data_IF_700681810910
#
_entry.id   IF_700681810910
#
_cell.length_a   1.000
_cell.length_b   1.000
_cell.length_c   1.000
_cell.angle_alpha   90.00
_cell.angle_beta   90.00
_cell.angle_gamma   90.00
#
_symmetry.space_group_name_H-M   'P 1'
#
loop_
_entity.id
_entity.type
_entity.pdbx_description
1 polymer ?
#
# COMPACT_ATOMS: atom_id res chain seq x y z
N UNK A 1 -84.87 19.33 -2.44
CA UNK A 1 -85.84 20.24 -2.42
C UNK A 1 -85.14 21.94 -1.99
N UNK A 2 -84.87 22.54 -3.31
CA UNK A 2 -84.56 24.29 -3.29
C UNK A 2 -85.10 24.91 -2.71
N UNK A 3 -84.42 25.92 -2.08
CA UNK A 3 -85.37 26.92 -1.40
C UNK A 3 -85.50 28.13 -2.76
N UNK A 4 -86.33 29.13 -1.87
CA UNK A 4 -86.86 30.09 -3.31
C UNK A 4 -86.00 31.15 -3.91
N UNK A 5 -84.36 30.71 -3.49
CA UNK A 5 -83.29 31.93 -4.26
C UNK A 5 -82.46 30.43 -5.01
N UNK A 6 -82.69 29.25 -4.98
CA UNK A 6 -82.16 28.48 -5.99
C UNK A 6 -81.15 27.38 -4.98
N UNK A 7 -80.56 27.91 -3.84
CA UNK A 7 -79.25 27.10 -2.96
C UNK A 7 -80.02 25.61 -2.37
N UNK A 8 -78.90 24.45 -2.52
CA UNK A 8 -79.40 23.55 -2.14
C UNK A 8 -78.99 23.62 -1.06
N UNK A 9 -80.84 23.15 -0.33
CA UNK A 9 -80.63 22.92 1.47
C UNK A 9 -79.63 21.65 1.57
N UNK A 10 -78.93 21.53 2.94
CA UNK A 10 -77.98 20.37 3.31
C UNK A 10 -77.77 20.89 4.86
N UNK A 11 -78.78 19.63 5.25
CA UNK A 11 -79.13 19.62 6.89
C UNK A 11 -78.15 19.01 7.29
N UNK A 12 -77.01 19.64 8.26
CA UNK A 12 -75.77 19.35 8.86
C UNK A 12 -76.54 18.56 10.19
N UNK A 13 -77.39 17.83 10.48
CA UNK A 13 -77.46 16.69 11.47
C UNK A 13 -77.65 15.57 11.46
N UNK A 14 -76.92 14.52 10.59
CA UNK A 14 -76.67 13.31 11.83
C UNK A 14 -75.50 12.27 11.79
N UNK A 15 -74.72 12.82 12.69
CA UNK A 15 -73.54 12.13 13.46
C UNK A 15 -73.81 10.49 14.28
N UNK A 16 -74.02 9.60 13.53
CA UNK A 16 -73.47 8.78 15.12
C UNK A 16 -73.62 7.08 14.01
N UNK A 17 -73.05 6.12 14.15
CA UNK A 17 -72.96 4.78 14.12
C UNK A 17 -72.42 4.12 13.16
N UNK A 18 -71.51 3.38 13.74
CA UNK A 18 -70.47 2.19 13.38
C UNK A 18 -69.06 2.40 12.19
N UNK A 19 -68.24 2.27 13.10
CA UNK A 19 -66.48 1.51 13.04
C UNK A 19 -66.40 0.46 12.32
N UNK A 20 -65.28 -0.12 11.92
CA UNK A 20 -63.95 0.50 11.03
C UNK A 20 -63.54 0.15 9.96
N UNK A 21 -62.28 0.30 9.67
CA UNK A 21 -61.61 -0.77 8.30
C UNK A 21 -61.79 -0.29 6.50
N UNK A 22 -61.40 1.27 6.46
CA UNK A 22 -60.75 1.37 5.14
C UNK A 22 -59.34 2.19 5.70
N UNK A 23 -58.44 2.06 5.59
CA UNK A 23 -57.32 2.76 5.27
C UNK A 23 -57.67 3.40 4.21
N UNK A 24 -57.34 4.99 4.34
CA UNK A 24 -57.50 5.67 3.36
C UNK A 24 -55.79 6.00 2.57
N UNK A 25 -56.38 5.47 1.31
CA UNK A 25 -54.86 5.48 0.58
C UNK A 25 -54.84 7.07 0.09
N UNK A 26 -54.33 7.44 1.44
CA UNK A 26 -54.06 9.35 1.37
C UNK A 26 -52.49 9.30 0.27
N UNK A 27 -53.26 10.03 -0.64
CA UNK A 27 -52.31 10.88 -1.39
C UNK A 27 -51.17 11.33 -0.91
N UNK A 28 -49.84 10.94 -0.66
CA UNK A 28 -48.24 11.46 -0.64
C UNK A 28 -48.13 12.40 -0.99
N UNK A 29 -48.96 13.45 -0.91
CA UNK A 29 -48.75 14.89 -1.01
C UNK A 29 -47.23 15.27 -0.71
N UNK A 30 -46.16 15.48 -0.34
CA UNK A 30 -45.30 16.08 -0.04
C UNK A 30 -45.39 17.72 -0.16
N UNK A 31 -45.93 18.10 0.87
CA UNK A 31 -46.02 19.58 1.06
C UNK A 31 -44.97 20.38 0.80
N UNK A 32 -44.21 20.38 0.26
CA UNK A 32 -42.89 20.64 -0.60
C UNK A 32 -43.16 20.83 -2.03
N UNK A 33 -44.03 22.01 -2.53
CA UNK A 33 -44.34 22.41 -3.87
C UNK A 33 -43.05 23.01 -4.04
N UNK A 34 -42.16 22.50 -4.86
CA UNK A 34 -40.58 22.85 -5.87
C UNK A 34 -40.94 23.83 -6.69
N UNK A 35 -40.99 24.85 -6.34
CA UNK A 35 -41.33 25.99 -7.35
C UNK A 35 -40.08 25.53 -8.80
N UNK A 36 -40.54 25.09 -10.17
CA UNK A 36 -39.56 25.09 -10.92
C UNK A 36 -38.68 26.00 -10.77
N UNK A 37 -37.81 25.76 -11.55
CA UNK A 37 -36.66 27.14 -11.67
C UNK A 37 -36.65 28.17 -12.78
N UNK A 38 -37.87 27.93 -13.32
CA UNK A 38 -38.62 28.92 -14.32
C UNK A 38 -39.45 30.16 -13.41
N UNK A 39 -39.28 29.97 -12.11
CA UNK A 39 -40.41 30.70 -11.68
C UNK A 39 -39.40 32.07 -10.68
N UNK A 40 -38.35 32.04 -10.56
CA UNK A 40 -37.34 33.40 -10.08
C UNK A 40 -37.37 34.03 -11.33
N UNK A 41 -38.38 35.16 -11.03
CA UNK A 41 -38.77 36.10 -12.31
C UNK A 41 -37.02 36.69 -12.69
N UNK A 42 -36.61 36.51 -13.69
CA UNK A 42 -35.78 37.31 -14.59
C UNK A 42 -36.12 37.67 -15.40
N UNK A 43 -35.83 39.57 -14.11
CA UNK A 43 -36.17 41.00 -14.92
C UNK A 43 -35.79 40.99 -16.24
N UNK A 44 -36.98 40.74 -17.33
CA UNK A 44 -36.57 40.71 -18.63
C UNK A 44 -36.18 42.30 -19.04
N UNK A 45 -34.84 42.39 -19.98
CA UNK A 45 -34.59 43.10 -20.54
C UNK A 45 -34.77 42.93 -21.73
N UNK A 46 -35.97 43.49 -22.49
CA UNK A 46 -36.20 43.72 -23.78
C UNK A 46 -34.77 43.09 -24.73
N UNK A 47 -35.09 42.29 -25.42
CA UNK A 47 -33.79 41.90 -26.26
C UNK A 47 -34.26 42.05 -27.60
N UNK A 48 -33.98 43.34 -27.94
CA UNK A 48 -34.68 43.82 -28.81
C UNK A 48 -33.27 44.09 -29.64
N UNK A 49 -31.89 43.57 -29.25
CA UNK A 49 -31.09 43.68 -29.61
C UNK A 49 -29.81 42.35 -29.21
N UNK A 50 -30.52 41.38 -29.63
CA UNK A 50 -29.35 39.98 -30.01
C UNK A 50 -28.36 39.54 -28.90
N UNK A 51 -28.42 39.60 -27.79
CA UNK A 51 -27.33 39.69 -26.67
C UNK A 51 -27.18 38.46 -26.09
N UNK A 52 -25.82 37.87 -26.68
CA UNK A 52 -25.25 36.92 -26.55
C UNK A 52 -23.98 37.12 -25.44
N UNK A 53 -24.74 36.13 -24.26
CA UNK A 53 -23.95 35.96 -23.11
C UNK A 53 -22.62 34.64 -23.56
N UNK A 54 -21.45 34.48 -23.55
CA UNK A 54 -20.85 33.17 -23.49
C UNK A 54 -20.90 32.76 -22.24
N UNK A 55 -21.24 31.34 -22.52
CA UNK A 55 -20.83 30.12 -21.29
C UNK A 55 -19.82 30.10 -20.12
N UNK A 56 -20.16 29.70 -18.98
CA UNK A 56 -18.99 29.97 -18.33
C UNK A 56 -18.47 28.22 -18.43
N UNK A 57 -17.37 28.38 -18.51
CA UNK A 57 -16.46 26.70 -18.44
C UNK A 57 -16.70 26.22 -17.43
N UNK A 58 -17.15 24.54 -17.31
CA UNK A 58 -17.26 23.69 -16.32
C UNK A 58 -15.89 23.48 -15.91
N UNK A 59 -15.98 22.88 -14.46
CA UNK A 59 -14.81 21.97 -14.14
C UNK A 59 -14.12 20.63 -14.62
N UNK A 60 -13.47 20.39 -15.01
CA UNK A 60 -13.08 18.71 -15.86
C UNK A 60 -13.20 17.33 -14.56
N UNK A 61 -14.19 16.36 -14.92
CA UNK A 61 -14.09 15.39 -14.21
C UNK A 61 -12.99 15.02 -13.15
N UNK A 62 -11.72 14.93 -13.65
CA UNK A 62 -10.57 15.04 -12.55
C UNK A 62 -10.79 16.04 -11.24
N UNK A 63 -11.16 16.87 -11.52
CA UNK A 63 -11.59 18.05 -10.39
C UNK A 63 -12.19 17.80 -9.03
N UNK A 64 -13.10 16.73 -9.53
CA UNK A 64 -13.93 15.92 -8.60
C UNK A 64 -13.48 14.86 -7.57
N UNK A 65 -12.61 14.17 -8.66
CA UNK A 65 -11.91 12.85 -7.76
C UNK A 65 -11.53 12.81 -6.50
N UNK A 66 -10.64 13.96 -5.93
CA UNK A 66 -10.37 13.92 -4.56
C UNK A 66 -11.74 14.09 -3.30
N UNK A 67 -12.51 14.20 -3.54
CA UNK A 67 -13.94 14.80 -3.21
C UNK A 67 -14.73 13.71 -3.17
N UNK A 68 -14.42 12.75 -3.76
CA UNK A 68 -15.27 11.03 -4.04
C UNK A 68 -14.24 10.45 -3.41
N UNK A 69 -12.89 10.04 -3.18
CA UNK A 69 -12.18 9.31 -3.06
C UNK A 69 -11.32 10.08 -1.62
N UNK A 70 -10.70 8.90 -0.86
CA UNK A 70 -9.53 9.11 0.06
C UNK A 70 -8.22 8.03 -0.21
N UNK A 71 -8.41 7.23 -1.47
CA UNK A 71 -7.54 6.63 -1.97
C UNK A 71 -6.33 7.68 -2.56
N UNK A 72 -4.46 7.55 -2.63
CA UNK A 72 -3.65 7.98 -2.98
C UNK A 72 -3.76 8.14 -4.65
N UNK A 73 -4.30 6.64 -4.82
CA UNK A 73 -4.05 6.69 -6.28
C UNK A 73 -4.97 7.63 -6.97
N UNK A 74 -6.13 7.98 -6.78
CA UNK A 74 -7.24 8.96 -7.20
C UNK A 74 -6.94 10.01 -7.15
N UNK A 75 -6.27 11.06 -5.93
CA UNK A 75 -5.74 12.06 -5.79
C UNK A 75 -4.37 11.99 -7.11
N UNK A 76 -3.74 11.22 -6.98
CA UNK A 76 -2.55 11.29 -7.79
C UNK A 76 -2.85 11.32 -9.74
N UNK A 77 -3.86 10.30 -9.79
CA UNK A 77 -4.50 10.60 -11.33
C UNK A 77 -5.03 12.22 -11.40
N UNK A 78 -6.07 11.99 -10.27
CA UNK A 78 -6.39 13.69 -10.74
C UNK A 78 -5.46 15.06 -10.70
N UNK A 79 -4.03 15.33 -10.93
CA UNK A 79 -3.05 15.57 -10.59
C UNK A 79 -3.02 16.11 -8.99
N UNK A 80 -4.01 16.03 -8.47
CA UNK A 80 -3.71 16.65 -6.57
C UNK A 80 -2.89 16.61 -5.86
N UNK A 81 -1.13 16.73 -6.12
CA UNK A 81 -0.37 16.12 -5.90
C UNK A 81 -0.25 16.51 -3.90
N UNK A 82 -0.24 17.84 -3.96
CA UNK A 82 -0.44 17.92 -2.44
C UNK A 82 -1.03 16.97 -1.51
N UNK A 83 -2.69 16.96 -2.36
CA UNK A 83 -3.49 16.51 -1.47
C UNK A 83 -3.14 15.28 -1.23
N UNK A 84 -2.70 14.57 -2.34
CA UNK A 84 -2.14 12.54 -2.24
C UNK A 84 -1.01 12.78 -1.62
N UNK A 85 0.02 13.69 -1.54
CA UNK A 85 1.21 13.71 -0.06
C UNK A 85 0.90 13.98 1.36
N UNK A 86 -0.28 14.81 1.44
CA UNK A 86 -0.86 14.22 2.56
C UNK A 86 -1.61 13.39 3.45
N UNK A 87 -2.09 12.78 2.19
CA UNK A 87 -2.76 11.34 2.33
C UNK A 87 -1.83 10.37 3.01
N UNK A 88 -0.44 10.36 1.82
CA UNK A 88 0.43 9.15 2.10
C UNK A 88 1.33 9.19 3.57
N UNK A 89 1.35 10.88 3.91
CA UNK A 89 1.39 11.39 5.21
C UNK A 89 0.49 10.66 6.33
N UNK A 90 -0.52 10.89 6.42
CA UNK A 90 -1.67 10.46 7.23
C UNK A 90 -1.80 8.87 7.44
N UNK A 91 -1.66 8.69 6.28
CA UNK A 91 -1.83 6.98 6.25
C UNK A 91 -0.45 5.98 6.35
N UNK A 92 0.50 6.52 5.96
CA UNK A 92 1.85 5.95 5.96
C UNK A 92 2.80 6.66 6.69
N UNK A 93 3.00 7.41 6.99
CA UNK A 93 3.98 8.35 7.67
C UNK A 93 4.85 8.52 7.12
N UNK A 94 4.80 8.74 5.50
CA UNK A 94 5.73 9.39 4.63
C UNK A 94 5.59 10.94 4.60
N UNK A 95 7.03 11.00 5.43
CA UNK A 95 7.83 12.26 4.74
C UNK A 95 8.85 13.09 4.09
N UNK A 96 9.44 11.98 3.11
CA UNK A 96 10.08 12.20 2.45
C UNK A 96 9.32 12.19 0.95
N UNK A 97 8.26 12.33 0.11
CA UNK A 97 7.74 12.29 -0.88
C UNK A 97 8.33 12.11 -2.54
N UNK A 98 9.89 12.94 -2.74
CA UNK A 98 10.87 13.08 -3.81
C UNK A 98 10.60 11.60 -4.27
N UNK A 99 10.92 10.23 -3.90
CA UNK A 99 11.03 8.96 -4.21
C UNK A 99 9.87 8.75 -4.65
N UNK A 100 9.01 9.43 -4.78
CA UNK A 100 7.37 9.08 -5.51
C UNK A 100 7.23 9.97 -6.82
N UNK A 101 8.25 10.97 -7.06
CA UNK A 101 8.13 11.90 -8.20
C UNK A 101 7.65 10.78 -9.32
N UNK A 102 8.72 10.12 -9.93
CA UNK A 102 8.13 9.23 -10.96
C UNK A 102 7.12 7.94 -10.67
N UNK A 103 6.76 7.77 -9.89
CA UNK A 103 5.40 6.99 -9.75
C UNK A 103 4.24 7.79 -9.66
N UNK A 104 4.09 9.09 -9.47
CA UNK A 104 3.34 10.14 -9.61
C UNK A 104 2.67 10.70 -10.47
N UNK A 105 4.24 11.06 -11.70
CA UNK A 105 3.85 11.38 -13.07
C UNK A 105 3.41 10.40 -13.89
N UNK A 106 4.08 9.20 -13.92
CA UNK A 106 3.41 7.95 -14.41
C UNK A 106 1.86 7.96 -14.17
N UNK A 107 1.54 7.52 -13.12
CA UNK A 107 0.06 7.59 -12.57
C UNK A 107 -0.64 8.92 -13.04
N UNK A 108 -0.37 9.88 -13.07
CA UNK A 108 -0.80 10.99 -13.68
C UNK A 108 -0.99 11.05 -14.88
N UNK A 109 -0.14 10.45 -15.97
CA UNK A 109 0.14 10.52 -17.24
C UNK A 109 -0.88 9.40 -17.72
N UNK A 110 -1.39 8.34 -17.28
CA UNK A 110 -2.23 7.36 -18.18
C UNK A 110 -3.85 8.22 -17.36
N UNK A 111 -4.19 8.88 -16.70
CA UNK A 111 -5.14 9.35 -16.18
C UNK A 111 -6.27 9.70 -17.24
N UNK A 112 -5.67 10.18 -18.16
CA UNK A 112 -7.06 10.76 -19.63
C UNK A 112 -6.43 10.60 -20.66
N UNK A 113 -7.00 10.20 -21.44
CA UNK A 113 -7.24 10.12 -23.48
C UNK A 113 -7.22 11.56 -24.11
N UNK A 114 -6.26 11.49 -25.25
CA UNK A 114 -6.85 12.82 -26.26
C UNK A 114 -7.52 12.09 -27.36
N UNK A 115 -8.18 12.83 -28.11
CA UNK A 115 -9.11 12.54 -29.33
C UNK A 115 -9.38 14.10 -29.56
N UNK A 116 -9.37 13.88 -31.14
CA UNK A 116 -9.64 15.20 -32.17
C UNK A 116 -10.97 15.29 -32.01
N UNK A 117 -11.37 16.17 -32.35
CA UNK A 117 -12.88 16.07 -32.72
C UNK A 117 -13.06 16.66 -34.09
N UNK A 118 -12.92 18.06 -33.90
CA UNK A 118 -12.82 19.07 -35.00
C UNK A 118 -11.59 19.31 -35.52
N UNK A 119 -10.68 19.00 -37.08
CA UNK A 119 -9.05 19.04 -37.34
C UNK A 119 -9.22 20.74 -37.03
N UNK A 120 -7.81 20.85 -36.30
CA UNK A 120 -6.96 22.39 -36.12
C UNK A 120 -7.59 22.78 -34.34
N UNK A 121 -8.77 22.06 -34.24
CA UNK A 121 -9.43 22.55 -33.08
C UNK A 121 -8.39 22.27 -31.97
N UNK A 122 -7.80 21.24 -31.86
CA UNK A 122 -6.73 21.42 -30.74
C UNK A 122 -7.40 19.83 -29.93
N UNK A 123 -6.85 19.39 -28.75
CA UNK A 123 -7.08 17.82 -28.76
C UNK A 123 -8.28 17.80 -27.66
N UNK A 124 -8.82 17.14 -27.43
CA UNK A 124 -10.04 16.86 -26.78
C UNK A 124 -9.56 15.83 -25.62
N UNK A 125 -10.01 15.88 -24.15
CA UNK A 125 -9.77 14.68 -23.07
C UNK A 125 -10.73 13.73 -22.68
N UNK A 126 -10.36 12.97 -22.65
CA UNK A 126 -11.73 11.74 -22.16
C UNK A 126 -10.66 11.27 -20.80
N UNK A 127 -11.79 11.48 -19.64
CA UNK A 127 -11.69 10.47 -18.51
C UNK A 127 -12.25 9.03 -18.24
N UNK A 128 -11.31 8.19 -18.48
CA UNK A 128 -12.14 7.11 -18.42
C UNK A 128 -12.25 6.92 -16.98
N UNK A 129 -13.78 5.94 -16.45
CA UNK A 129 -13.97 6.02 -15.43
C UNK A 129 -13.81 4.45 -14.63
N UNK A 130 -13.53 4.27 -13.67
CA UNK A 130 -13.79 2.56 -12.76
C UNK A 130 -15.49 2.43 -13.01
N UNK A 131 -16.18 3.59 -12.43
CA UNK A 131 -17.75 3.54 -12.30
C UNK A 131 -18.01 4.02 -13.13
N UNK A 132 -18.05 3.60 -14.25
CA UNK A 132 -18.60 4.42 -15.45
C UNK A 132 -20.29 4.16 -15.86
N UNK A 133 -20.39 2.99 -15.46
CA UNK A 133 -21.90 2.72 -15.61
C UNK A 133 -23.10 3.35 -14.49
N UNK A 134 -22.33 3.87 -13.48
CA UNK A 134 -23.09 4.41 -12.24
C UNK A 134 -22.85 6.06 -12.51
N UNK A 135 -21.97 6.49 -12.82
CA UNK A 135 -21.20 7.14 -12.30
C UNK A 135 -22.39 8.55 -13.48
N UNK A 136 -22.75 9.74 -12.43
CA UNK A 136 -23.64 10.83 -13.25
C UNK A 136 -22.93 11.81 -12.87
N UNK A 137 -21.78 12.35 -13.56
CA UNK A 137 -21.18 13.60 -13.87
C UNK A 137 -20.31 13.73 -12.32
N UNK A 138 -20.44 14.35 -11.23
CA UNK A 138 -19.64 14.66 -10.00
C UNK A 138 -18.79 12.81 -9.52
N UNK A 139 -20.06 12.27 -9.29
CA UNK A 139 -19.32 10.85 -8.81
C UNK A 139 -18.18 9.87 -9.32
N UNK A 140 -17.83 10.06 -10.70
CA UNK A 140 -17.04 9.75 -11.25
C UNK A 140 -15.73 9.11 -10.37
N UNK A 141 -15.52 8.13 -10.61
CA UNK A 141 -14.11 7.59 -10.47
C UNK A 141 -12.79 7.26 -11.34
N UNK A 142 -11.51 7.64 -11.27
CA UNK A 142 -10.91 7.35 -12.38
C UNK A 142 -10.61 5.82 -12.54
N UNK A 143 -10.53 5.52 -13.83
CA UNK A 143 -9.71 4.14 -14.33
C UNK A 143 -8.86 3.53 -13.31
N UNK A 144 -8.26 2.11 -13.51
CA UNK A 144 -7.62 1.53 -12.61
C UNK A 144 -6.56 1.22 -13.64
N UNK A 145 -5.15 1.76 -13.20
CA UNK A 145 -3.95 1.37 -14.14
C UNK A 145 -2.98 0.85 -13.99
N UNK A 146 -2.90 0.03 -12.95
CA UNK A 146 -2.17 -0.47 -12.16
C UNK A 146 -2.93 -1.59 -11.26
N UNK A 147 -2.76 -3.35 -11.36
CA UNK A 147 -3.12 -4.21 -10.51
C UNK A 147 -1.96 -4.42 -9.73
N UNK A 148 -2.44 -5.63 -8.85
CA UNK A 148 -1.66 -6.29 -7.72
C UNK A 148 -0.97 -7.39 -8.72
N UNK A 149 -1.34 -7.88 -9.58
CA UNK A 149 -0.89 -8.85 -10.49
C UNK A 149 0.67 -8.64 -11.40
N UNK A 150 0.68 -6.64 -11.39
CA UNK A 150 1.65 -6.16 -12.05
C UNK A 150 2.67 -5.62 -11.27
N UNK A 151 2.61 -5.95 -9.67
CA UNK A 151 3.43 -5.73 -8.79
C UNK A 151 4.00 -6.82 -8.57
N UNK A 152 2.84 -8.20 -8.68
CA UNK A 152 3.39 -9.49 -8.71
C UNK A 152 4.50 -10.09 -9.39
N UNK A 153 4.40 -9.38 -11.13
CA UNK A 153 5.38 -10.05 -11.75
C UNK A 153 6.72 -9.16 -11.51
N UNK A 154 6.48 -7.89 -11.22
CA UNK A 154 7.83 -6.95 -10.98
C UNK A 154 8.78 -7.77 -9.77
N UNK A 155 7.90 -8.29 -9.10
CA UNK A 155 9.12 -9.08 -7.77
C UNK A 155 9.09 -10.17 -8.23
N UNK A 156 8.94 -10.94 -9.20
CA UNK A 156 9.66 -12.10 -9.73
C UNK A 156 10.87 -11.52 -10.60
N UNK A 157 10.69 -10.46 -11.12
CA UNK A 157 12.80 -9.93 -11.55
C UNK A 157 13.72 -9.41 -9.92
N UNK A 158 13.01 -9.02 -9.15
CA UNK A 158 13.43 -9.18 -8.03
C UNK A 158 13.99 -10.03 -7.35
N UNK A 159 13.59 -11.19 -7.67
CA UNK A 159 13.69 -13.00 -7.14
C UNK A 159 15.08 -13.56 -7.92
N UNK A 160 15.15 -12.93 -9.14
CA UNK A 160 16.40 -13.26 -10.47
C UNK A 160 17.45 -12.43 -9.75
N UNK A 161 17.11 -10.96 -9.85
CA UNK A 161 18.59 -10.10 -9.14
C UNK A 161 18.98 -10.49 -8.09
N UNK A 162 18.08 -11.01 -6.73
CA UNK A 162 18.89 -11.39 -5.94
C UNK A 162 19.89 -13.00 -6.14
N UNK A 163 18.98 -13.65 -6.97
CA UNK A 163 19.70 -14.75 -7.48
C UNK A 163 20.90 -14.56 -7.89
N UNK A 164 21.01 -14.12 -8.96
CA UNK A 164 22.09 -13.82 -9.61
C UNK A 164 23.12 -12.69 -8.79
N UNK A 165 22.62 -12.49 -7.24
CA UNK A 165 23.80 -11.51 -6.66
C UNK A 165 23.65 -10.04 -6.90
N UNK A 166 22.76 -9.59 -8.25
CA UNK A 166 23.00 -8.14 -7.92
C UNK A 166 22.00 -7.27 -6.90
N UNK A 167 22.58 -7.38 -5.66
CA UNK A 167 21.58 -6.89 -4.41
C UNK A 167 21.55 -5.60 -4.24
N UNK A 168 22.30 -4.32 -5.09
CA UNK A 168 22.49 -2.74 -5.72
C UNK A 168 20.73 -2.99 -6.65
N UNK A 169 20.74 -3.13 -7.50
CA UNK A 169 19.53 -3.44 -8.27
C UNK A 169 18.22 -3.91 -7.82
N UNK A 170 18.77 -5.11 -7.04
CA UNK A 170 17.18 -6.13 -6.45
C UNK A 170 16.99 -4.50 -5.45
N UNK A 171 17.50 -4.03 -4.40
CA UNK A 171 17.47 -2.84 -3.31
C UNK A 171 16.63 -1.79 -3.96
N UNK A 172 16.98 -1.17 -5.36
CA UNK A 172 16.43 -0.42 -5.65
C UNK A 172 14.97 -0.60 -6.28
N UNK A 173 14.78 -1.74 -6.74
CA UNK A 173 13.58 -2.60 -7.75
C UNK A 173 12.98 -3.16 -6.68
N UNK A 174 13.10 -3.62 -5.65
CA UNK A 174 12.21 -3.90 -4.34
C UNK A 174 11.65 -2.82 -3.58
N UNK A 175 12.15 -1.48 -3.63
CA UNK A 175 11.76 0.10 -3.26
C UNK A 175 10.65 0.94 -4.05
N UNK A 176 11.11 0.40 -5.27
CA UNK A 176 10.43 1.19 -6.32
C UNK A 176 9.10 0.24 -6.68
N UNK A 177 8.93 -1.18 -6.28
CA UNK A 177 7.96 -1.82 -5.88
C UNK A 177 6.89 -1.66 -4.50
N UNK A 178 8.03 -1.80 -3.17
CA UNK A 178 7.13 -0.90 -2.19
C UNK A 178 6.25 0.14 -2.16
N UNK A 179 6.69 0.95 -2.86
CA UNK A 179 6.41 3.00 -3.16
C UNK A 179 5.04 2.31 -4.44
N UNK A 180 5.09 1.76 -4.94
CA UNK A 180 3.59 1.44 -6.26
C UNK A 180 2.85 1.05 -4.98
N UNK A 181 2.85 0.17 -3.85
CA UNK A 181 1.55 -0.53 -3.24
C UNK A 181 0.56 0.63 -2.50
N UNK A 182 1.09 1.87 -2.55
CA UNK A 182 0.02 3.07 -2.02
C UNK A 182 -0.90 3.04 -3.11
N UNK A 183 -0.55 2.90 -4.21
CA UNK A 183 -0.75 3.44 -5.67
C UNK A 183 -1.82 2.49 -6.39
N UNK A 184 -2.20 1.11 -5.62
CA UNK A 184 -3.10 0.60 -5.89
C UNK A 184 -4.34 0.67 -5.60
N UNK A 185 -5.29 0.22 -6.38
CA UNK A 185 -6.82 0.31 -5.94
C UNK A 185 -7.42 -1.19 -5.87
N UNK A 186 -7.97 -1.84 -5.17
CA UNK A 186 -8.10 -3.47 -4.63
C UNK A 186 -9.75 -3.27 -4.39
N UNK A 187 -10.30 -4.54 -4.60
CA UNK A 187 -12.05 -4.49 -4.87
C UNK A 187 -12.08 -5.45 -3.01
N UNK A 188 -11.42 -6.08 -2.68
CA UNK A 188 -11.59 -6.91 -2.04
C UNK A 188 -10.35 -6.64 -1.01
N UNK A 189 -11.07 -7.24 0.38
CA UNK A 189 -10.42 -7.56 1.71
C UNK A 189 -9.16 -8.70 1.82
N UNK A 190 -8.93 -9.73 0.80
CA UNK A 190 -8.03 -10.60 0.33
C UNK A 190 -7.45 -10.09 -0.33
N UNK A 191 -7.67 -9.35 -1.52
CA UNK A 191 -6.17 -8.45 -2.16
C UNK A 191 -5.79 -7.54 -1.60
N UNK A 192 -6.74 -6.59 -0.22
CA UNK A 192 -5.42 -5.50 0.48
C UNK A 192 -4.87 -6.69 1.63
N UNK A 193 -4.81 -7.89 1.92
CA UNK A 193 -4.22 -8.62 2.85
C UNK A 193 -3.24 -8.87 1.86
N UNK A 194 -2.92 -9.54 0.73
CA UNK A 194 -2.37 -10.12 -0.27
C UNK A 194 -1.43 -8.96 -0.62
N UNK A 195 -2.28 -7.33 -1.06
CA UNK A 195 -1.11 -6.29 -0.86
C UNK A 195 -0.39 -6.00 0.56
N UNK A 196 -0.65 -6.28 2.15
CA UNK A 196 0.35 -6.00 3.08
C UNK A 196 1.30 -7.17 2.87
N UNK A 197 1.07 -8.37 2.05
CA UNK A 197 2.26 -9.64 2.32
C UNK A 197 3.14 -9.07 1.32
N UNK A 198 2.67 -8.44 0.56
CA UNK A 198 3.71 -7.89 -0.49
C UNK A 198 4.56 -7.05 0.43
N UNK A 199 4.16 -5.87 0.33
CA UNK A 199 4.98 -4.97 2.02
C UNK A 199 6.09 -5.99 2.54
N UNK A 200 5.48 -7.02 3.01
CA UNK A 200 6.04 -7.98 3.81
C UNK A 200 7.57 -8.43 3.28
N UNK A 201 6.77 -9.02 2.27
CA UNK A 201 8.31 -9.62 1.33
C UNK A 201 8.62 -8.81 0.79
N UNK A 202 8.42 -7.48 0.73
CA UNK A 202 9.50 -6.69 0.28
C UNK A 202 10.36 -6.05 1.31
N UNK A 203 10.11 -5.78 2.55
CA UNK A 203 10.37 -5.41 3.99
C UNK A 203 11.54 -7.10 4.03
N UNK A 204 11.34 -8.11 4.01
CA UNK A 204 12.34 -9.18 4.49
C UNK A 204 13.47 -9.13 3.46
N UNK A 205 12.75 -8.96 2.36
CA UNK A 205 14.13 -9.07 1.80
C UNK A 205 14.94 -7.18 1.42
N UNK A 206 14.56 -6.18 1.57
CA UNK A 206 15.60 -5.32 1.60
C UNK A 206 16.27 -5.24 2.88
N UNK A 207 15.87 -5.84 4.16
CA UNK A 207 16.51 -5.64 5.11
C UNK A 207 17.79 -6.41 5.34
N UNK A 208 17.21 -8.10 4.75
CA UNK A 208 18.18 -8.79 4.94
C UNK A 208 19.18 -8.01 3.49
N UNK A 209 18.76 -7.78 2.44
CA UNK A 209 20.10 -7.72 0.91
C UNK A 209 20.86 -6.62 1.73
N UNK A 210 20.25 -5.34 2.63
CA UNK A 210 20.78 -4.15 3.20
C UNK A 210 21.91 -4.62 4.11
N UNK A 211 21.50 -5.71 4.79
CA UNK A 211 22.81 -6.25 5.82
C UNK A 211 23.76 -6.45 5.45
N UNK A 212 23.19 -7.98 4.43
CA UNK A 212 24.45 -8.05 3.76
C UNK A 212 25.29 -7.40 2.76
N UNK A 213 24.59 -6.76 2.04
CA UNK A 213 25.70 -5.38 1.49
C UNK A 213 26.86 -4.86 2.64
N UNK A 214 26.15 -4.38 3.97
CA UNK A 214 26.67 -3.69 4.65
C UNK A 214 27.80 -4.38 5.58
N UNK A 215 27.41 -5.83 5.73
CA UNK A 215 28.53 -7.31 5.99
C UNK A 215 29.62 -7.61 5.05
N UNK A 216 29.31 -6.91 3.78
CA UNK A 216 30.34 -7.41 2.95
C UNK A 216 31.53 -6.23 2.67
N UNK A 217 30.77 -5.05 3.18
CA UNK A 217 31.64 -3.50 3.70
C UNK A 217 32.82 -3.33 4.81
N UNK A 218 32.22 -4.28 5.47
CA UNK A 218 33.27 -4.94 7.11
C UNK A 218 34.15 -5.09 6.58
N UNK A 219 35.80 -4.50 7.53
CA UNK A 219 36.81 -4.92 7.44
C UNK A 219 36.69 -6.49 8.05
N UNK A 220 37.63 -7.15 7.43
CA UNK A 220 38.12 -8.45 7.14
C UNK A 220 39.56 -8.77 8.59
N UNK A 221 40.04 -7.71 9.19
CA UNK A 221 41.44 -7.72 9.56
C UNK A 221 41.33 -8.17 11.14
N UNK A 222 40.36 -7.63 11.58
CA UNK A 222 40.17 -8.07 13.10
C UNK A 222 39.26 -9.05 13.41
N UNK A 223 39.99 -10.30 14.41
CA UNK A 223 38.71 -11.38 14.87
C UNK A 223 37.32 -10.71 15.46
N UNK A 224 37.81 -9.24 16.84
CA UNK A 224 36.10 -8.39 16.41
C UNK A 224 35.30 -8.35 15.12
N UNK A 225 36.09 -8.75 14.28
CA UNK A 225 35.23 -8.11 12.75
C UNK A 225 34.77 -9.11 11.79
N UNK A 226 35.63 -10.68 12.01
CA UNK A 226 35.12 -11.69 12.22
C UNK A 226 33.78 -11.92 12.83
N UNK A 227 34.30 -11.86 13.88
CA UNK A 227 32.67 -12.00 14.74
C UNK A 227 31.53 -11.37 14.57
N UNK A 228 31.84 -10.18 14.23
CA UNK A 228 30.65 -9.11 13.88
C UNK A 228 30.16 -9.72 12.29
N UNK A 229 31.12 -10.31 11.51
CA UNK A 229 31.16 -10.55 10.29
C UNK A 229 29.92 -11.78 10.29
N UNK A 230 30.13 -12.76 11.07
CA UNK A 230 29.60 -13.95 11.48
C UNK A 230 28.27 -13.52 11.61
N UNK A 231 28.05 -12.89 13.15
CA UNK A 231 26.88 -12.73 13.65
C UNK A 231 25.78 -11.52 12.62
N UNK A 232 26.45 -11.05 11.76
CA UNK A 232 25.24 -10.34 10.58
C UNK A 232 24.89 -11.48 9.92
N UNK A 233 25.91 -12.40 9.12
CA UNK A 233 25.33 -13.36 8.17
C UNK A 233 24.44 -14.29 9.05
N UNK A 234 24.63 -14.66 10.59
CA UNK A 234 23.68 -15.42 10.73
C UNK A 234 21.91 -14.93 11.37
N UNK A 235 22.06 -13.32 11.52
CA UNK A 235 20.99 -12.59 11.80
C UNK A 235 20.26 -12.83 9.77
N UNK A 236 21.11 -13.05 9.25
CA UNK A 236 20.51 -12.91 7.72
C UNK A 236 19.58 -14.31 7.55
N UNK A 237 19.91 -15.12 8.04
CA UNK A 237 19.69 -16.37 7.73
C UNK A 237 18.09 -16.33 8.93
N UNK A 238 17.48 -15.89 9.15
CA UNK A 238 16.81 -15.56 10.06
C UNK A 238 15.62 -14.64 9.52
N UNK A 239 15.41 -13.83 8.04
CA UNK A 239 14.87 -13.20 7.02
C UNK A 239 13.82 -14.01 6.31
N UNK A 240 12.96 -13.94 6.64
CA UNK A 240 11.75 -14.57 5.64
C UNK A 240 11.81 -14.53 3.99
N UNK A 241 12.89 -15.33 3.68
CA UNK A 241 12.94 -15.26 2.17
C UNK A 241 12.25 -16.53 1.99
N UNK A 242 11.91 -16.61 0.10
CA UNK A 242 11.88 -17.99 -0.70
C UNK A 242 12.71 -18.55 0.07
N UNK A 243 12.74 -20.11 -0.26
CA UNK A 243 13.53 -21.27 0.22
C UNK A 243 14.90 -21.14 -0.80
N UNK A 244 14.59 -20.94 -1.93
CA UNK A 244 16.13 -20.83 -2.34
C UNK A 244 17.32 -19.53 -2.23
N UNK A 245 16.60 -18.58 -1.62
CA UNK A 245 17.46 -17.38 -0.93
C UNK A 245 17.63 -17.90 0.31
N UNK A 246 16.72 -18.59 1.28
CA UNK A 246 17.45 -18.97 2.51
C UNK A 246 18.43 -19.74 2.25
N UNK A 247 18.35 -20.28 1.52
CA UNK A 247 19.58 -21.67 1.06
C UNK A 247 20.91 -21.12 0.89
N UNK A 248 20.77 -20.32 0.33
CA UNK A 248 22.00 -18.73 -0.12
C UNK A 248 22.27 -18.43 1.20
N UNK A 249 21.46 -17.95 1.51
CA UNK A 249 22.23 -17.13 3.34
C UNK A 249 22.34 -18.50 4.14
N UNK A 250 21.92 -19.60 4.57
CA UNK A 250 22.25 -20.17 5.20
C UNK A 250 24.15 -20.74 4.75
N UNK A 251 24.12 -21.30 3.23
CA UNK A 251 25.41 -21.25 2.95
C UNK A 251 26.67 -20.76 3.22
N UNK A 252 25.98 -19.20 2.88
CA UNK A 252 27.01 -18.44 3.28
C UNK A 252 27.57 -18.13 4.98
N UNK A 253 26.56 -18.44 5.76
CA UNK A 253 26.54 -18.50 7.33
C UNK A 253 27.51 -19.86 7.38
N UNK A 254 26.92 -20.89 7.05
CA UNK A 254 27.88 -22.01 7.20
C UNK A 254 29.43 -21.90 7.09
N UNK A 255 30.11 -20.94 5.91
CA UNK A 255 31.12 -21.32 5.58
C UNK A 255 31.62 -20.64 6.17
N UNK A 256 31.00 -19.09 6.97
CA UNK A 256 31.86 -18.51 8.06
C UNK A 256 31.97 -19.05 9.51
N UNK A 257 30.74 -19.72 10.10
CA UNK A 257 30.59 -20.30 11.16
C UNK A 257 31.80 -21.33 11.45
N UNK A 258 31.99 -22.10 10.34
CA UNK A 258 33.22 -23.24 9.68
C UNK A 258 34.66 -22.95 10.49
N UNK A 259 34.77 -22.12 9.49
CA UNK A 259 35.85 -20.69 9.44
C UNK A 259 36.43 -20.23 10.83
N UNK A 260 35.13 -19.70 11.57
CA UNK A 260 35.22 -18.99 13.23
C UNK A 260 35.74 -20.06 14.04
N UNK A 261 35.16 -21.29 13.34
CA UNK A 261 35.35 -22.68 14.62
C UNK A 261 34.15 -23.03 15.91
N UNK A 262 33.30 -21.85 15.01
CA UNK A 262 31.47 -21.76 15.79
C UNK A 262 30.77 -23.40 15.05
N UNK A 263 31.35 -24.82 16.11
CA UNK A 263 30.87 -25.78 15.32
C UNK A 263 29.85 -26.28 15.56
N UNK A 264 29.30 -25.81 17.25
CA UNK A 264 28.03 -26.32 17.71
C UNK A 264 27.09 -25.43 16.81
N UNK A 265 27.23 -24.12 16.76
CA UNK A 265 26.15 -23.40 16.00
C UNK A 265 26.38 -23.76 14.16
N UNK A 266 27.40 -23.69 14.07
CA UNK A 266 27.76 -24.14 12.24
C UNK A 266 27.21 -25.34 12.11
N UNK A 267 26.53 -26.90 13.16
CA UNK A 267 25.82 -27.85 12.34
C UNK A 267 24.48 -27.24 12.35
N UNK A 268 23.95 -26.54 13.56
CA UNK A 268 22.62 -26.21 13.62
C UNK A 268 22.18 -25.67 12.17
N UNK A 269 23.20 -24.92 11.74
CA UNK A 269 22.99 -24.47 10.11
C UNK A 269 22.85 -24.96 9.04
N UNK A 270 23.79 -26.27 9.27
CA UNK A 270 24.14 -26.96 8.51
C UNK A 270 22.27 -28.34 7.72
N UNK A 271 21.79 -28.05 9.35
CA UNK A 271 20.95 -28.95 9.16
C UNK A 271 19.72 -28.54 8.74
N UNK A 272 19.27 -27.29 9.82
CA UNK A 272 18.66 -26.33 8.81
C UNK A 272 18.53 -26.21 6.96
N UNK A 273 19.85 -26.08 6.40
CA UNK A 273 19.79 -25.59 5.14
C UNK A 273 19.23 -27.45 4.15
N UNK A 274 19.86 -28.27 5.20
CA UNK A 274 19.33 -29.68 4.57
C UNK A 274 17.71 -29.48 4.39
N UNK A 275 17.06 -29.28 5.75
CA UNK A 275 15.67 -29.33 5.61
C UNK A 275 15.02 -28.49 4.34
N UNK A 276 15.85 -27.87 3.98
CA UNK A 276 15.31 -26.69 2.84
C UNK A 276 15.40 -27.48 1.58
N UNK A 277 15.77 -28.38 1.39
CA UNK A 277 15.93 -29.18 0.39
C UNK A 277 16.90 -28.89 -0.75
N UNK A 278 18.07 -28.39 -0.56
CA UNK A 278 19.23 -27.89 -1.58
C UNK A 278 19.01 -28.88 -2.42
N UNK A 279 19.95 -28.30 -3.66
CA UNK A 279 20.35 -29.26 -4.51
C UNK A 279 21.38 -30.67 -4.60
N UNK A 280 21.16 -31.93 -5.00
CA UNK A 280 22.06 -33.02 -4.40
C UNK A 280 23.44 -32.62 -3.98
N UNK A 281 24.40 -31.53 -5.01
CA UNK A 281 25.50 -31.20 -4.90
C UNK A 281 25.91 -30.29 -3.53
N UNK A 282 25.23 -29.73 -3.63
CA UNK A 282 25.28 -28.95 -2.60
C UNK A 282 24.87 -29.35 -1.12
N UNK A 283 23.63 -30.51 -1.19
CA UNK A 283 23.24 -31.32 0.01
C UNK A 283 24.80 -32.60 0.34
N UNK A 284 25.18 -33.10 -0.96
CA UNK A 284 26.29 -33.93 -0.20
C UNK A 284 27.61 -33.04 0.49
N UNK A 285 27.75 -31.43 0.19
CA UNK A 285 28.67 -30.96 0.73
C UNK A 285 28.24 -30.65 2.49
N UNK A 286 27.04 -29.92 2.37
CA UNK A 286 26.65 -29.63 3.84
C UNK A 286 27.04 -30.84 4.80
N UNK A 287 26.57 -31.99 4.33
CA UNK A 287 26.47 -33.32 4.81
C UNK A 287 27.90 -33.76 5.35
N UNK A 288 28.83 -33.53 4.52
CA UNK A 288 30.38 -33.79 5.03
C UNK A 288 31.21 -32.78 5.65
N UNK A 289 30.47 -30.94 6.04
CA UNK A 289 30.85 -29.93 6.82
C UNK A 289 29.83 -30.78 8.08
N UNK A 290 29.03 -30.82 8.16
CA UNK A 290 28.04 -31.48 9.05
C UNK A 290 28.71 -32.35 10.00
N UNK A 291 29.25 -33.28 9.09
CA UNK A 291 29.83 -34.67 9.78
C UNK A 291 31.34 -34.16 11.09
N UNK A 292 32.05 -33.27 10.35
CA UNK A 292 33.12 -32.57 10.65
C UNK A 292 32.79 -31.98 12.13
N UNK A 293 31.80 -31.35 11.56
CA UNK A 293 31.39 -29.77 12.86
C UNK A 293 30.75 -30.65 14.11
N UNK A 294 30.00 -32.04 13.70
CA UNK A 294 29.60 -32.99 15.08
C UNK A 294 30.73 -33.72 15.75
N UNK A 295 32.36 -33.89 15.06
CA UNK A 295 32.81 -34.41 15.95
C UNK A 295 33.48 -33.46 16.78
N UNK A 296 33.47 -32.63 17.00
CA UNK A 296 34.08 -31.48 18.10
C UNK A 296 32.75 -30.25 18.05
N UNK A 297 31.73 -30.73 18.32
CA UNK A 297 30.57 -29.21 19.05
C UNK A 297 30.90 -28.63 19.46
N UNK A 298 32.17 -27.92 19.49
CA UNK A 298 32.56 -26.62 20.19
C UNK A 298 32.09 -25.43 19.61
N UNK A 299 31.99 -23.94 20.65
CA UNK A 299 31.91 -23.30 20.11
C UNK A 299 32.93 -21.94 20.28
N UNK A 300 34.26 -21.34 19.41
CA UNK A 300 35.04 -21.36 19.89
C UNK A 300 35.30 -19.22 20.74
N UNK A 301 34.08 -18.82 20.34
CA UNK A 301 34.01 -17.57 20.79
C UNK A 301 32.51 -17.27 21.15
N UNK A 302 32.00 -16.47 22.05
CA UNK A 302 31.07 -16.29 22.41
C UNK A 302 30.53 -14.56 21.19
N UNK A 303 29.47 -14.99 20.72
CA UNK A 303 28.86 -14.04 20.03
C UNK A 303 27.57 -13.22 20.48
N UNK A 304 26.82 -11.96 19.93
CA UNK A 304 25.81 -11.94 20.17
C UNK A 304 24.44 -12.43 18.91
N UNK A 305 24.21 -13.52 18.93
CA UNK A 305 23.44 -14.28 18.24
C UNK A 305 23.12 -15.52 18.95
N UNK A 306 21.82 -15.65 19.00
CA UNK A 306 21.00 -16.69 20.13
C UNK A 306 20.17 -17.34 18.97
N UNK A 307 19.98 -18.60 18.82
CA UNK A 307 19.25 -19.21 17.91
C UNK A 307 18.13 -19.82 18.63
N UNK A 308 17.70 -19.51 19.65
CA UNK A 308 16.47 -20.33 20.51
C UNK A 308 15.74 -19.16 20.32
N UNK A 309 15.98 -17.84 20.60
CA UNK A 309 15.16 -16.70 21.32
C UNK A 309 15.14 -16.32 19.56
N UNK A 310 13.73 -15.96 19.79
CA UNK A 310 12.98 -15.50 18.41
C UNK A 310 13.49 -13.67 18.14
N UNK A 311 14.18 -12.83 17.49
CA UNK A 311 13.86 -11.76 17.73
C UNK A 311 13.86 -11.19 15.85
N UNK A 312 13.96 -9.85 16.21
CA UNK A 312 13.73 -9.23 14.75
C UNK A 312 15.14 -8.08 14.74
N UNK A 313 15.57 -8.24 13.08
CA UNK A 313 16.99 -7.62 13.16
C UNK A 313 16.49 -6.15 13.15
N UNK A 314 17.51 -5.01 13.80
CA UNK A 314 17.07 -3.81 13.73
C UNK A 314 17.59 -3.13 12.28
N UNK A 315 17.14 -2.50 11.51
CA UNK A 315 17.18 -2.60 10.59
C UNK A 315 17.95 -1.53 9.75
N UNK A 316 19.10 -0.60 10.95
CA UNK A 316 19.94 0.78 10.80
C UNK A 316 21.38 -0.47 11.50
N UNK A 317 21.05 -0.69 13.01
CA UNK A 317 22.33 -1.20 13.59
C UNK A 317 22.57 -2.43 13.21
N UNK A 318 21.78 -3.35 12.48
CA UNK A 318 21.59 -4.71 11.99
C UNK A 318 22.15 -5.19 13.81
N UNK A 319 21.40 -5.29 14.82
CA UNK A 319 21.47 -6.05 16.03
C UNK A 319 20.29 -6.46 16.00
N UNK A 320 19.74 -7.83 16.95
CA UNK A 320 18.89 -8.37 17.13
C UNK A 320 18.42 -7.81 18.34
N UNK A 321 17.09 -8.06 17.70
CA UNK A 321 16.07 -7.06 19.13
C UNK A 321 15.24 -8.03 19.10
N UNK A 322 15.47 -9.42 20.54
CA UNK A 322 15.10 -10.38 21.13
C UNK A 322 13.53 -9.91 21.45
N UNK A 323 12.77 -11.01 21.59
CA UNK A 323 11.27 -10.92 21.96
C UNK A 323 10.91 -10.44 23.26
N UNK A 324 10.09 -9.27 23.54
CA UNK A 324 9.81 -8.49 25.05
C UNK A 324 10.83 -7.43 24.82
N UNK A 325 11.99 -6.77 24.59
CA UNK A 325 12.59 -5.55 23.96
C UNK A 325 11.55 -4.69 23.65
N UNK A 326 11.62 -3.18 24.37
CA UNK A 326 11.21 -2.52 23.48
C UNK A 326 11.37 -2.19 21.84
N UNK A 327 10.94 -2.00 20.79
CA UNK A 327 10.94 -2.20 19.42
C UNK A 327 9.90 -0.72 18.66
N UNK A 328 10.75 -0.24 17.86
CA UNK A 328 9.49 0.86 17.01
C UNK A 328 9.57 0.37 15.74
N UNK A 329 8.33 0.77 14.97
CA UNK A 329 8.30 0.09 13.68
C UNK A 329 8.57 1.24 12.48
N UNK A 330 8.57 1.00 11.84
CA UNK A 330 7.63 1.85 10.31
C UNK A 330 6.34 1.81 9.84
N UNK A 331 5.84 2.50 10.00
CA UNK A 331 4.59 2.63 9.69
C UNK A 331 4.34 2.09 8.45
N UNK A 332 4.86 2.30 7.67
CA UNK A 332 4.63 2.01 6.10
C UNK A 332 5.25 0.37 5.81
N UNK A 333 6.70 0.47 5.64
CA UNK A 333 7.10 -0.86 5.75
C UNK A 333 6.88 -1.78 6.50
N UNK A 334 6.68 -1.67 7.68
CA UNK A 334 6.86 -2.52 8.90
C UNK A 334 8.33 -2.68 9.43
N UNK A 335 9.40 -2.13 8.80
CA UNK A 335 10.85 -2.46 9.56
C UNK A 335 10.98 -2.53 10.49
N UNK A 336 11.78 -3.00 12.01
CA UNK A 336 12.09 -2.62 13.22
C UNK A 336 13.25 -2.28 13.32
N UNK A 337 13.37 -1.37 14.23
CA UNK A 337 14.46 -0.37 14.86
C UNK A 337 14.16 -0.40 16.35
N UNK A 338 15.55 -0.16 16.75
CA UNK A 338 15.85 0.42 18.15
C UNK A 338 15.12 1.37 18.63
N UNK A 339 14.41 1.62 19.87
CA UNK A 339 13.38 2.95 20.34
C UNK A 339 14.49 4.32 20.03
N UNK A 340 15.60 4.25 19.96
CA UNK A 340 16.70 5.29 20.14
C UNK A 340 16.87 6.24 18.95
N UNK A 341 16.00 5.03 17.64
CA UNK A 341 16.24 5.29 16.62
C UNK A 341 14.30 6.24 15.64
N UNK A 342 13.50 6.52 16.61
CA UNK A 342 12.47 7.00 16.34
C UNK A 342 12.36 8.74 16.05
N UNK A 343 11.58 8.72 14.89
CA UNK A 343 11.79 10.29 14.55
C UNK A 343 12.70 10.00 13.18
N UNK A 344 13.62 9.39 12.88
CA UNK A 344 14.56 8.98 11.85
C UNK A 344 13.93 8.48 10.42
N UNK A 345 14.22 9.04 9.91
CA UNK A 345 13.61 8.57 8.68
C UNK A 345 14.47 7.12 8.31
N UNK A 346 13.37 6.12 7.71
CA UNK A 346 13.39 4.68 7.47
C UNK A 346 14.06 4.01 6.82
N UNK A 347 15.51 3.59 7.20
CA UNK A 347 16.50 3.18 6.03
C UNK A 347 16.36 1.98 4.99
N UNK A 348 14.99 1.38 5.42
CA UNK A 348 14.34 0.56 4.35
C UNK A 348 13.49 0.77 3.34
N UNK A 349 12.87 1.63 3.00
CA UNK A 349 11.60 2.36 2.11
C UNK A 349 12.27 3.46 2.08
N UNK A 350 13.10 4.62 2.52
CA UNK A 350 13.95 5.95 2.53
C UNK A 350 12.83 6.83 2.23
N UNK A 351 11.81 6.33 2.81
CA UNK A 351 10.36 7.52 2.75
C UNK A 351 9.92 7.75 3.86
N UNK A 352 9.14 6.95 5.00
CA UNK A 352 8.67 7.17 5.80
C UNK A 352 9.01 7.40 7.43
N UNK A 353 8.68 7.90 8.48
CA UNK A 353 9.11 8.76 9.91
C UNK A 353 9.30 7.30 10.68
N UNK A 354 10.25 6.41 11.22
CA UNK A 354 9.86 5.55 12.70
C UNK A 354 9.50 5.65 13.51
N UNK A 355 8.59 5.18 13.81
CA UNK A 355 7.30 5.28 15.08
C UNK A 355 6.43 6.26 14.70
N UNK A 356 6.13 6.58 13.43
CA UNK A 356 4.99 8.06 13.39
C UNK A 356 3.59 7.36 13.75
N UNK A 357 2.67 7.69 14.58
CA UNK A 357 1.23 7.02 14.24
C UNK A 357 0.55 7.07 13.33
N UNK A 358 0.04 6.69 12.64
CA UNK A 358 -0.52 6.55 11.15
C UNK A 358 -1.82 5.61 11.39
N UNK A 359 -2.64 6.20 10.12
CA UNK A 359 -4.05 5.43 10.12
C UNK A 359 -4.52 4.16 9.17
N UNK A 360 -2.91 4.07 8.62
CA UNK A 360 -2.17 2.48 8.57
C UNK A 360 -2.84 2.70 6.55
N UNK A 361 -2.32 1.29 5.96
CA UNK A 361 -2.54 1.60 4.08
C UNK A 361 -4.18 1.86 3.82
N UNK A 362 -4.35 2.70 3.39
CA UNK A 362 -5.36 2.54 2.34
C UNK A 362 -5.88 2.55 0.64
N UNK A 363 -6.57 1.65 0.42
CA UNK A 363 -6.00 1.01 -1.07
C UNK A 363 -7.33 0.41 -1.34
N UNK A 364 -8.38 0.10 -1.05
CA UNK A 364 -9.80 -0.38 -1.52
C UNK A 364 -11.10 0.81 -0.12
N UNK A 365 -11.69 0.58 -1.08
CA UNK A 365 -13.41 1.60 -0.74
C UNK A 365 -13.69 1.13 0.25
N UNK A 366 -13.24 -0.28 0.61
CA UNK A 366 -14.13 -0.97 1.55
C UNK A 366 -13.58 -0.87 3.27
N UNK A 367 -12.32 -0.12 3.02
CA UNK A 367 -11.66 0.10 4.38
C UNK A 367 -12.03 1.43 4.45
N UNK A 368 -12.59 1.91 3.80
CA UNK A 368 -13.16 3.53 3.91
C UNK A 368 -14.18 3.74 4.72
N UNK A 369 -15.35 2.55 5.19
CA UNK A 369 -16.87 2.50 5.79
C UNK A 369 -16.44 2.04 7.08
N UNK A 370 -15.54 2.79 7.98
CA UNK A 370 -15.45 2.70 9.71
C UNK A 370 -15.45 4.17 10.32
#
# INVERSE_FOLDING_TARGET
MLDEEGNPDIDEVELLGGKPDAEEDGWDVDDDLALPADVEARAGVDDEDGFYSPPTRGQPPAFYWPNSSRLVADHVTAGAFDSAARLLQDQLGIIRIEPFKQHFLTAFARSRTAFEGLPSAGPNFAYPLRNWQESSGKNGLPAVGLHLGDLANRLQTCYHLTTSGKFAEAIEKLRQLLLSVPLLIVDSKQEVAEAQQLIDICREYLVGLLLETARKELPKDSIENAKRNAEMAAYFTHCQLQPVHQILTLRTAINLFFKLKQMKTCASFCRRLLELGPKPEVAAQIRKVLAAAEKDPTDAHKLHYDELNPFVVCSRTFTPLYRGKPQVKCPFCGASYSPDLAGGICDVCQVAEIGRDTIGLRISVVQGNK
#
